data_IF_851578357666
#
_entry.id   IF_851578357666
#
_cell.length_a   1.000
_cell.length_b   1.000
_cell.length_c   1.000
_cell.angle_alpha   90.00
_cell.angle_beta   90.00
_cell.angle_gamma   90.00
#
_symmetry.space_group_name_H-M   'P 1'
#
loop_
_entity.id
_entity.type
_entity.pdbx_description
1 polymer ?
#
# COMPACT_ATOMS: atom_id res chain seq x y z
N UNK A 1 -2.83 18.09 8.26
CA UNK A 1 -2.24 16.20 7.91
C UNK A 1 -0.34 16.89 7.58
N UNK A 2 0.05 15.67 8.26
CA UNK A 2 1.61 15.68 7.97
C UNK A 2 1.74 15.06 6.58
N UNK A 3 2.57 15.47 5.73
CA UNK A 3 3.58 14.89 4.51
C UNK A 3 4.48 13.37 5.09
N UNK A 4 5.33 12.95 3.65
CA UNK A 4 5.97 12.42 4.01
C UNK A 4 7.33 13.22 4.31
N UNK A 5 7.34 14.32 3.64
CA UNK A 5 8.37 15.11 4.27
C UNK A 5 8.54 15.67 5.48
N UNK A 6 7.19 15.80 6.33
CA UNK A 6 7.01 16.44 7.70
C UNK A 6 7.47 15.11 8.34
N UNK A 7 7.61 14.24 8.35
CA UNK A 7 7.77 12.65 9.17
C UNK A 7 8.86 12.49 9.82
N UNK A 8 9.60 13.40 10.69
CA UNK A 8 10.75 13.69 10.79
C UNK A 8 11.10 12.90 12.43
N UNK A 9 11.50 11.84 12.26
CA UNK A 9 12.08 10.29 13.75
C UNK A 9 13.07 11.27 14.48
N UNK A 10 13.13 11.51 15.75
CA UNK A 10 13.61 12.23 16.43
C UNK A 10 13.60 10.58 17.78
N UNK A 11 14.77 9.56 17.41
CA UNK A 11 14.46 8.82 18.61
C UNK A 11 16.23 8.07 18.26
N UNK A 12 17.33 9.04 19.09
CA UNK A 12 18.88 8.76 18.57
C UNK A 12 19.25 7.19 19.45
N UNK A 13 18.86 6.46 20.53
CA UNK A 13 18.85 5.36 21.12
C UNK A 13 17.99 4.17 20.07
N UNK A 14 16.88 4.42 19.11
CA UNK A 14 16.38 3.20 19.32
C UNK A 14 15.67 3.15 17.61
N UNK A 15 15.96 4.34 17.12
CA UNK A 15 16.11 4.54 15.36
C UNK A 15 14.47 4.73 15.14
N UNK A 16 14.85 3.95 13.53
CA UNK A 16 13.46 4.21 12.95
C UNK A 16 12.85 2.93 12.36
N UNK A 17 13.29 2.14 13.03
CA UNK A 17 12.59 0.50 13.18
C UNK A 17 11.76 0.25 13.70
N UNK A 18 10.11 -0.59 14.03
CA UNK A 18 9.79 -1.16 14.98
C UNK A 18 9.56 -2.44 14.65
N UNK A 19 8.46 -3.15 15.68
CA UNK A 19 8.32 -4.43 14.90
C UNK A 19 7.15 -4.49 14.26
N UNK A 20 7.03 -4.50 13.42
CA UNK A 20 5.67 -5.24 12.28
C UNK A 20 4.69 -5.47 12.32
N UNK A 21 5.03 -6.20 14.08
CA UNK A 21 3.73 -6.60 15.01
C UNK A 21 2.31 -5.88 15.25
N UNK A 22 3.38 -4.49 15.54
CA UNK A 22 2.66 -3.58 16.36
C UNK A 22 2.19 -2.73 15.20
N UNK A 23 3.44 -2.10 14.19
CA UNK A 23 2.60 -1.75 12.76
C UNK A 23 1.09 -2.38 12.54
N UNK A 24 1.33 -4.15 12.47
CA UNK A 24 -0.07 -4.52 12.30
C UNK A 24 -1.29 -4.09 13.06
N UNK A 25 -1.36 -4.12 14.59
CA UNK A 25 -2.05 -3.78 15.20
C UNK A 25 -2.95 -2.07 14.85
N UNK A 26 -1.86 -1.16 14.87
CA UNK A 26 -2.43 -0.22 14.50
C UNK A 26 -3.07 -0.18 12.90
N UNK A 27 -2.62 -0.58 12.09
CA UNK A 27 -3.17 -0.59 10.57
C UNK A 27 -4.80 -1.22 10.64
N UNK A 28 -4.85 -2.37 11.32
CA UNK A 28 -5.90 -2.93 11.18
C UNK A 28 -7.20 -2.36 12.81
N UNK A 29 -6.77 -1.26 13.43
CA UNK A 29 -7.59 -1.09 14.28
C UNK A 29 -8.69 0.15 13.96
N UNK A 30 -8.79 0.63 12.82
CA UNK A 30 -9.97 1.13 12.18
C UNK A 30 -10.91 0.18 11.78
N UNK A 31 -11.00 -1.10 11.89
CA UNK A 31 -11.83 -2.55 11.19
C UNK A 31 -12.73 -2.42 12.79
N UNK A 32 -11.83 -2.49 13.88
CA UNK A 32 -12.64 -2.80 15.03
C UNK A 32 -13.57 -2.04 15.43
N UNK A 33 -13.46 -0.53 15.13
CA UNK A 33 -14.01 0.62 15.43
C UNK A 33 -15.27 0.79 13.99
N UNK A 34 -14.71 1.08 13.32
CA UNK A 34 -16.22 1.03 11.23
C UNK A 34 -16.40 0.10 11.01
N UNK A 35 -15.46 -1.24 11.38
CA UNK A 35 -15.83 -2.41 10.02
C UNK A 35 -15.15 -2.02 9.31
N UNK A 36 -15.68 -2.64 7.53
CA UNK A 36 -15.62 -2.76 6.50
C UNK A 36 -15.32 -1.36 5.70
N UNK A 37 -16.03 -0.20 6.47
CA UNK A 37 -16.16 1.35 6.46
C UNK A 37 -15.03 1.72 6.26
N UNK A 38 -13.57 1.03 7.18
CA UNK A 38 -12.58 1.36 6.46
C UNK A 38 -11.48 1.01 5.61
N UNK A 39 -12.24 0.24 4.33
CA UNK A 39 -11.27 0.16 3.12
C UNK A 39 -11.52 1.34 2.15
N UNK A 40 -12.28 1.84 1.96
CA UNK A 40 -12.76 2.97 1.83
C UNK A 40 -11.72 4.13 1.74
N UNK A 41 -12.11 4.53 3.42
CA UNK A 41 -11.15 5.44 4.44
C UNK A 41 -9.16 5.23 4.12
N UNK A 42 -8.64 3.90 4.20
CA UNK A 42 -7.18 3.65 3.86
C UNK A 42 -7.12 3.73 2.42
N UNK A 43 -7.78 2.98 1.62
CA UNK A 43 -7.42 3.67 0.35
C UNK A 43 -7.47 4.86 -0.31
N UNK A 44 -8.29 5.83 0.24
CA UNK A 44 -8.40 6.95 0.20
C UNK A 44 -7.02 7.90 0.75
N UNK A 45 -6.90 7.19 2.04
CA UNK A 45 -5.78 8.16 2.37
C UNK A 45 -4.10 7.55 1.72
N UNK A 46 -4.05 6.52 1.51
CA UNK A 46 -3.15 5.48 0.70
C UNK A 46 -2.97 6.54 -0.58
N UNK A 47 -3.94 7.03 -1.25
CA UNK A 47 -4.23 7.29 -2.37
C UNK A 47 -3.31 8.87 -2.39
N UNK A 48 -3.73 9.72 -1.25
CA UNK A 48 -2.95 11.13 -1.09
C UNK A 48 -1.98 10.82 -0.82
N UNK A 49 -1.67 9.80 0.25
CA UNK A 49 -0.18 9.66 0.29
C UNK A 49 1.12 9.79 -1.10
N UNK A 50 0.57 8.67 -1.86
CA UNK A 50 0.87 8.55 -2.94
C UNK A 50 1.17 9.55 -3.92
N UNK A 51 0.41 10.37 -3.81
CA UNK A 51 -0.03 11.34 -4.87
C UNK A 51 1.07 12.59 -4.20
N UNK A 52 1.03 12.65 -3.03
CA UNK A 52 2.02 13.67 -2.52
C UNK A 52 3.83 13.19 -2.79
N UNK A 53 3.95 11.73 -2.62
CA UNK A 53 5.44 11.66 -3.05
C UNK A 53 6.32 11.95 -4.24
N UNK A 54 5.50 12.06 -5.10
CA UNK A 54 6.19 13.03 -6.29
C UNK A 54 7.37 11.94 -6.85
N UNK A 55 6.97 10.65 -6.77
CA UNK A 55 7.30 9.78 -7.71
C UNK A 55 7.29 9.78 -8.96
N UNK A 56 8.31 9.32 -9.86
CA UNK A 56 8.29 9.99 -11.61
C UNK A 56 8.34 8.54 -12.52
N UNK A 57 9.02 7.87 -12.22
CA UNK A 57 9.00 6.54 -12.60
C UNK A 57 8.89 4.85 -11.90
N UNK A 58 8.96 3.95 -12.49
CA UNK A 58 8.41 2.44 -11.91
C UNK A 58 9.62 2.36 -11.33
N UNK A 59 10.78 2.06 -11.71
CA UNK A 59 11.75 2.30 -10.50
C UNK A 59 12.17 3.08 -9.60
N UNK A 60 11.49 4.72 -9.48
CA UNK A 60 11.62 5.09 -8.13
C UNK A 60 10.08 4.58 -7.21
N UNK A 61 9.46 3.66 -7.45
CA UNK A 61 8.41 3.29 -6.96
C UNK A 61 8.89 2.15 -6.63
N UNK A 62 9.46 1.22 -7.39
CA UNK A 62 10.11 -0.43 -6.85
C UNK A 62 10.84 0.00 -5.44
N UNK A 63 11.82 0.84 -5.53
CA UNK A 63 12.64 1.15 -4.93
C UNK A 63 12.48 1.59 -3.75
N UNK A 64 11.15 2.59 -3.95
CA UNK A 64 11.15 3.06 -2.40
C UNK A 64 10.27 2.10 -1.49
N UNK A 65 9.40 1.19 -2.21
CA UNK A 65 8.62 -0.11 -1.74
C UNK A 65 9.67 -0.91 -0.80
N UNK A 66 10.69 -1.31 -1.53
CA UNK A 66 11.85 -1.94 -0.94
C UNK A 66 12.76 -1.28 -0.33
N UNK A 67 12.89 -0.03 0.22
CA UNK A 67 13.92 0.66 0.93
C UNK A 67 13.06 0.87 1.93
N UNK A 68 11.42 1.01 1.86
CA UNK A 68 11.32 1.31 3.22
C UNK A 68 10.06 -0.03 3.70
N UNK A 69 10.28 -0.50 2.91
CA UNK A 69 9.84 -2.32 3.98
C UNK A 69 8.82 -2.76 3.53
N UNK A 70 8.05 -1.90 2.82
CA UNK A 70 6.59 -1.81 2.41
C UNK A 70 6.37 -3.16 1.82
N UNK A 71 7.45 -3.57 0.06
CA UNK A 71 7.15 -5.08 -0.28
C UNK A 71 8.22 -4.93 -1.65
N UNK A 72 8.16 -5.93 -1.90
CA UNK A 72 8.25 -6.07 -3.46
C UNK A 72 7.43 -5.79 -4.58
N UNK A 73 7.93 -4.95 -5.12
CA UNK A 73 7.16 -4.00 -6.08
C UNK A 73 7.37 -4.71 -7.61
N UNK A 74 6.40 -5.52 -8.34
CA UNK A 74 6.83 -5.95 -9.76
C UNK A 74 5.77 -4.86 -10.77
N UNK A 75 6.08 -4.59 -11.68
CA UNK A 75 5.28 -3.77 -12.57
C UNK A 75 5.05 -4.96 -13.84
N UNK A 76 3.71 -5.67 -13.86
CA UNK A 76 3.35 -6.96 -14.44
C UNK A 76 2.47 -6.21 -15.98
N UNK A 77 2.14 -5.72 -15.89
CA UNK A 77 1.30 -4.52 -17.04
C UNK A 77 1.04 -3.23 -16.88
N UNK A 78 1.20 -2.41 -17.73
CA UNK A 78 1.14 -0.90 -17.33
C UNK A 78 -0.18 -0.47 -18.47
N UNK A 79 -1.16 -0.92 -18.93
CA UNK A 79 -2.05 -0.28 -19.75
C UNK A 79 -3.43 -1.65 -19.99
N UNK A 80 -4.10 -2.05 -19.09
CA UNK A 80 -4.34 -1.56 -17.86
C UNK A 80 -2.86 -1.85 -17.17
N UNK A 81 -2.91 -0.90 -15.73
CA UNK A 81 -2.03 -1.94 -14.76
C UNK A 81 -2.51 -2.74 -14.24
N UNK A 82 -1.24 -3.63 -14.12
CA UNK A 82 -1.55 -4.87 -13.16
C UNK A 82 0.26 -5.16 -12.24
N UNK A 83 -0.18 -5.00 -11.27
CA UNK A 83 0.63 -4.85 -9.90
C UNK A 83 0.98 -6.35 -9.06
N UNK A 84 2.11 -6.43 -8.74
CA UNK A 84 2.28 -7.41 -7.62
C UNK A 84 2.86 -7.13 -6.77
N UNK A 85 2.81 -7.11 -5.24
CA UNK A 85 3.55 -7.15 -4.07
C UNK A 85 3.77 -8.11 -3.73
N UNK A 86 4.96 -8.83 -3.53
CA UNK A 86 5.69 -9.70 -2.63
C UNK A 86 6.11 -9.53 -0.76
N UNK A 87 6.10 -9.85 -0.58
CA UNK A 87 6.74 -9.57 0.93
C UNK A 87 5.82 -8.48 1.90
N UNK A 88 4.32 -8.77 1.22
CA UNK A 88 3.73 -7.12 1.70
C UNK A 88 3.94 -6.98 3.00
N UNK A 89 3.95 -5.63 3.17
CA UNK A 89 3.77 -4.87 5.26
C UNK A 89 2.88 -5.69 5.85
N UNK A 90 1.45 -5.28 5.47
CA UNK A 90 -0.03 -5.03 5.90
C UNK A 90 0.05 -6.49 6.28
N UNK A 91 0.11 -7.78 5.18
CA UNK A 91 -0.60 -8.92 5.01
C UNK A 91 0.18 -10.21 4.68
N UNK A 92 1.72 -10.33 4.53
CA UNK A 92 2.42 -11.36 4.36
C UNK A 92 2.17 -12.06 5.84
N UNK A 93 2.00 -13.44 5.64
CA UNK A 93 1.95 -14.40 6.45
C UNK A 93 0.92 -14.11 7.12
N UNK A 94 -0.42 -13.77 7.33
CA UNK A 94 -1.94 -13.32 7.40
C UNK A 94 -2.47 -14.51 6.94
N UNK A 95 -3.29 -15.35 8.01
CA UNK A 95 -4.40 -16.37 7.52
C UNK A 95 -5.28 -15.83 6.58
N UNK A 96 -5.93 -17.11 6.30
CA UNK A 96 -6.72 -16.27 5.30
C UNK A 96 -8.36 -16.09 5.83
N UNK A 97 -8.98 -14.96 5.55
CA UNK A 97 -10.00 -14.39 6.05
C UNK A 97 -11.33 -14.30 5.00
N UNK A 98 -10.96 -14.40 3.69
CA UNK A 98 -12.22 -14.53 2.33
C UNK A 98 -12.24 -12.80 2.19
N UNK A 99 -11.37 -11.91 2.26
CA UNK A 99 -11.52 -10.70 2.76
C UNK A 99 -9.58 -10.00 1.73
N UNK A 100 -10.10 -9.43 0.80
CA UNK A 100 -8.98 -9.01 0.61
C UNK A 100 -7.98 -7.38 1.70
N UNK A 101 -6.74 -7.76 2.06
CA UNK A 101 -6.89 -6.68 3.60
C UNK A 101 -6.16 -5.51 3.06
N UNK A 102 -5.70 -5.31 1.94
CA UNK A 102 -4.44 -4.24 1.24
C UNK A 102 -4.72 -3.10 0.96
N UNK A 103 -5.62 -2.50 1.42
CA UNK A 103 -7.04 -1.30 0.63
C UNK A 103 -6.04 -0.22 0.57
N UNK A 104 -5.16 -0.05 1.67
CA UNK A 104 -4.13 0.98 1.92
C UNK A 104 -2.99 0.96 0.60
N UNK A 105 -2.50 -0.13 0.75
CA UNK A 105 -1.65 -0.12 -0.14
C UNK A 105 -2.11 -0.12 -1.92
N UNK A 106 -3.03 -0.49 -1.87
CA UNK A 106 -3.41 -0.45 -3.68
C UNK A 106 -3.62 1.51 -3.48
N UNK A 107 -4.36 1.93 -2.53
CA UNK A 107 -4.55 3.05 -2.24
C UNK A 107 -2.79 4.18 -3.33
N UNK A 108 -2.24 3.52 -2.20
CA UNK A 108 -0.82 4.29 -2.00
C UNK A 108 -0.27 3.54 -3.56
N UNK A 109 0.00 2.56 -4.15
CA UNK A 109 0.01 2.69 -5.45
C UNK A 109 -0.87 3.36 -6.90
N UNK A 110 -2.06 3.02 -6.49
CA UNK A 110 -2.76 4.46 -7.58
C UNK A 110 -2.42 5.80 -7.55
N UNK A 111 -2.10 6.25 -6.24
CA UNK A 111 -1.42 7.69 -5.86
C UNK A 111 -0.26 8.21 -7.22
N UNK A 112 0.35 6.81 -6.54
CA UNK A 112 1.89 7.17 -7.32
C UNK A 112 2.15 6.98 -8.66
N UNK A 113 0.94 5.99 -9.46
CA UNK A 113 0.78 5.72 -10.50
C UNK A 113 0.05 7.28 -11.41
N UNK A 114 -0.82 7.81 -10.24
CA UNK A 114 -1.30 9.03 -10.85
C UNK A 114 -0.80 10.28 -10.94
N UNK A 115 0.60 10.60 -9.73
CA UNK A 115 1.42 11.26 -10.18
C UNK A 115 2.52 11.05 -11.30
N UNK A 116 3.05 9.89 -12.06
CA UNK A 116 3.80 9.57 -12.70
C UNK A 116 3.08 9.37 -13.96
N UNK A 117 1.51 9.41 -14.16
CA UNK A 117 0.68 8.75 -15.83
C UNK A 117 0.23 10.30 -16.36
N UNK A 118 -0.25 11.66 -14.88
CA UNK A 118 -0.83 12.65 -15.32
C UNK A 118 -2.65 11.92 -15.33
N UNK A 119 -2.99 10.94 -14.82
CA UNK A 119 -4.08 10.47 -15.49
C UNK A 119 -4.71 9.70 -13.78
N UNK A 120 -6.37 10.08 -14.16
CA UNK A 120 -6.81 8.99 -12.92
C UNK A 120 -6.32 7.20 -13.15
N UNK A 121 -6.31 6.95 -11.99
CA UNK A 121 -5.94 5.33 -11.66
C UNK A 121 -6.86 4.91 -10.46
N UNK A 122 -7.44 3.58 -10.73
CA UNK A 122 -7.82 3.21 -9.34
C UNK A 122 -7.57 1.65 -9.53
N UNK A 123 -7.20 1.40 -8.47
CA UNK A 123 -7.04 -0.26 -8.47
C UNK A 123 -7.98 -1.14 -7.31
N UNK A 124 -7.73 -2.50 -7.75
CA UNK A 124 -8.16 -3.29 -6.68
C UNK A 124 -7.17 -4.28 -6.87
N UNK A 125 -7.46 -4.63 -5.63
CA UNK A 125 -6.89 -5.90 -4.99
C UNK A 125 -7.40 -7.06 -5.90
N UNK A 126 -7.24 -8.06 -6.64
CA UNK A 126 -7.54 -9.39 -6.61
C UNK A 126 -7.02 -10.98 -6.36
N UNK A 127 -5.94 -10.41 -5.78
CA UNK A 127 -5.23 -11.15 -4.79
C UNK A 127 -4.23 -11.19 -3.38
N UNK A 128 -4.76 -11.88 -2.14
CA UNK A 128 -3.88 -11.52 -1.37
C UNK A 128 -4.03 -12.34 0.09
N UNK A 129 -3.10 -12.38 0.60
CA UNK A 129 -2.72 -13.30 2.12
C UNK A 129 -4.20 -12.99 2.50
N UNK A 130 -5.26 -12.56 3.18
CA UNK A 130 -6.31 -12.40 2.93
C UNK A 130 -7.50 -13.07 2.37
N UNK A 131 -6.89 -13.26 0.99
CA UNK A 131 -7.91 -14.40 0.38
C UNK A 131 -7.67 -15.34 0.17
N UNK A 132 -6.51 -15.90 0.81
CA UNK A 132 -5.57 -17.60 0.80
C UNK A 132 -4.62 -17.58 0.01
N UNK A 133 -4.16 -16.37 -1.08
CA UNK A 133 -2.88 -15.82 -1.93
C UNK A 133 -1.85 -15.85 -0.74
N UNK A 134 -0.64 -16.15 -1.53
CA UNK A 134 0.83 -15.83 -0.98
C UNK A 134 1.35 -14.28 -1.65
N UNK A 135 1.02 -13.52 -2.41
CA UNK A 135 1.27 -12.59 -2.16
C UNK A 135 -0.17 -11.41 -2.74
N UNK A 136 0.32 -10.19 -3.04
CA UNK A 136 -0.43 -9.24 -3.30
C UNK A 136 -0.67 -8.92 -4.90
N UNK A 137 -1.82 -8.58 -5.43
CA UNK A 137 -2.11 -8.62 -6.83
C UNK A 137 -2.84 -7.36 -6.95
N UNK A 138 -2.93 -5.94 -7.46
CA UNK A 138 -3.77 -4.87 -7.99
C UNK A 138 -4.03 -4.82 -9.38
N UNK A 139 -5.03 -4.60 -9.73
CA UNK A 139 -5.10 -4.57 -11.11
C UNK A 139 -6.58 -3.44 -11.24
N UNK A 140 -5.82 -2.35 -12.14
CA UNK A 140 -6.81 -1.15 -12.97
C UNK A 140 -7.66 -1.37 -13.16
N UNK A 141 -8.44 -0.84 -12.63
CA UNK A 141 -10.51 -1.20 -13.70
C UNK A 141 -10.64 0.31 -13.68
N UNK A 142 -11.09 0.21 -15.23
CA UNK A 142 -11.56 1.39 -15.96
C UNK A 142 -13.25 1.54 -15.02
N UNK A 143 -14.08 3.17 -15.43
CA UNK A 143 -15.06 3.39 -14.44
C UNK A 143 -15.58 3.40 -15.99
#
# INVERSE_FOLDING_TARGET
>A
MYDVGDLVVERPSLGTMTDIKLFRILRFMPYSIIGEGANGILYKSGKDLGRSMGLKNTDEAVKFLHDNRVGELEILEENPYRLRVDECLSCAGLPASGKALCHFEGGLLAGILESMSGRLVDLREVRCWGLGDRTCEFREFVR
#
